data_IF_900226426521
#
_entry.id   IF_900226426521
#
_cell.length_a   1.000
_cell.length_b   1.000
_cell.length_c   1.000
_cell.angle_alpha   90.00
_cell.angle_beta   90.00
_cell.angle_gamma   90.00
#
_symmetry.space_group_name_H-M   'P 1'
#
loop_
_entity.id
_entity.type
_entity.pdbx_description
1 polymer ?
#
# COMPACT_ATOMS: atom_id res chain seq x y z
N UNK A 1 28.92 13.46 1.30
CA UNK A 1 27.30 14.01 1.39
C UNK A 1 26.58 13.12 1.52
N UNK A 2 25.36 14.64 2.01
CA UNK A 2 24.71 14.09 3.22
C UNK A 2 23.98 13.71 1.82
N UNK A 3 23.59 12.43 1.83
CA UNK A 3 22.36 11.71 1.31
C UNK A 3 20.87 12.31 2.13
N UNK A 4 20.31 13.22 1.24
CA UNK A 4 18.71 13.89 1.06
C UNK A 4 17.95 12.38 1.35
N UNK A 5 17.77 12.45 2.73
CA UNK A 5 16.69 11.74 3.20
C UNK A 5 15.35 11.60 2.03
N UNK A 6 14.47 10.81 1.52
CA UNK A 6 13.54 10.04 0.74
C UNK A 6 12.81 11.08 1.56
N UNK A 7 11.81 11.63 0.31
CA UNK A 7 10.23 12.50 0.83
C UNK A 7 9.20 11.67 1.33
N UNK A 8 9.30 10.27 0.82
CA UNK A 8 8.01 9.26 1.32
C UNK A 8 8.96 8.05 2.11
N UNK A 9 9.16 7.89 3.21
CA UNK A 9 9.32 6.53 3.50
C UNK A 9 7.99 5.59 3.86
N UNK A 10 8.37 4.16 3.62
CA UNK A 10 7.44 2.96 3.67
C UNK A 10 8.11 1.97 4.39
N UNK A 11 7.51 1.00 5.24
CA UNK A 11 8.10 -0.46 5.32
C UNK A 11 6.94 -1.56 5.68
N UNK A 12 7.18 -2.61 5.28
CA UNK A 12 6.97 -3.43 5.61
C UNK A 12 7.06 -4.77 4.76
N UNK A 13 6.13 -5.67 4.92
CA UNK A 13 7.04 -7.21 4.22
C UNK A 13 6.64 -7.20 2.97
N UNK A 14 7.48 -7.71 1.98
CA UNK A 14 7.31 -7.86 0.75
C UNK A 14 7.63 -9.55 0.59
N UNK A 15 7.01 -10.70 -0.15
CA UNK A 15 7.10 -11.78 -0.39
C UNK A 15 7.57 -11.86 -1.86
N UNK A 16 8.52 -13.49 -1.99
CA UNK A 16 8.01 -13.96 -3.40
C UNK A 16 6.66 -14.46 -3.93
N UNK A 17 6.44 -14.04 -4.88
CA UNK A 17 4.97 -14.36 -5.51
C UNK A 17 5.29 -15.89 -6.47
N UNK A 18 4.21 -16.89 -6.92
CA UNK A 18 4.78 -17.30 -7.96
C UNK A 18 3.19 -17.55 -8.22
N UNK A 19 3.03 -17.81 -9.35
CA UNK A 19 2.04 -18.08 -10.57
C UNK A 19 2.33 -18.84 -11.36
N UNK A 20 0.88 -19.49 -11.40
CA UNK A 20 0.95 -20.22 -13.35
C UNK A 20 1.23 -19.38 -14.42
N UNK A 21 1.35 -19.65 -15.35
CA UNK A 21 1.25 -18.79 -16.74
C UNK A 21 0.41 -19.17 -17.34
N UNK A 22 -1.26 -20.21 -16.76
CA UNK A 22 -2.04 -20.41 -17.66
C UNK A 22 -2.82 -20.19 -16.39
N UNK A 23 -4.40 -20.08 -16.81
CA UNK A 23 -5.39 -20.11 -15.87
C UNK A 23 -5.59 -21.59 -15.39
N UNK A 24 -4.36 -22.27 -14.61
CA UNK A 24 -4.20 -23.49 -13.97
C UNK A 24 -3.95 -23.69 -13.01
N UNK A 25 -4.93 -24.39 -11.93
CA UNK A 25 -4.67 -24.45 -10.58
C UNK A 25 -2.54 -25.05 -10.21
N UNK A 26 -2.05 -24.60 -9.42
CA UNK A 26 -1.06 -24.56 -9.14
C UNK A 26 -0.68 -26.11 -8.92
N UNK A 27 -1.15 -27.47 -8.80
CA UNK A 27 -1.16 -28.76 -8.57
C UNK A 27 -1.21 -29.22 -10.11
N UNK A 28 -1.58 -28.79 -10.86
CA UNK A 28 -1.26 -29.16 -12.48
C UNK A 28 0.11 -28.23 -13.54
N UNK A 29 -0.19 -27.45 -12.88
CA UNK A 29 1.06 -25.81 -13.44
C UNK A 29 2.40 -27.42 -13.46
N UNK A 30 2.88 -26.95 -14.28
CA UNK A 30 4.05 -27.60 -14.55
C UNK A 30 5.29 -26.23 -14.53
N UNK A 31 4.97 -25.18 -14.69
CA UNK A 31 5.78 -24.34 -14.53
C UNK A 31 5.09 -23.08 -13.50
N UNK A 32 6.03 -22.28 -13.00
CA UNK A 32 5.55 -21.35 -12.49
C UNK A 32 6.29 -20.00 -12.60
N UNK A 33 5.38 -18.88 -13.05
CA UNK A 33 6.06 -17.27 -13.35
C UNK A 33 6.66 -16.75 -11.86
N UNK A 34 7.62 -16.29 -11.49
CA UNK A 34 8.27 -16.04 -10.11
C UNK A 34 8.22 -13.76 -10.15
N UNK A 35 7.62 -13.77 -9.33
CA UNK A 35 7.29 -12.23 -9.08
C UNK A 35 7.77 -11.63 -7.68
N UNK A 36 6.96 -10.64 -7.42
CA UNK A 36 7.16 -10.33 -5.45
C UNK A 36 5.73 -9.42 -5.50
N UNK A 37 5.32 -9.10 -4.46
CA UNK A 37 4.82 -8.20 -3.93
C UNK A 37 4.66 -7.93 -2.44
N UNK A 38 4.28 -6.77 -2.25
CA UNK A 38 3.81 -6.38 -1.12
C UNK A 38 3.45 -5.11 -0.82
N UNK A 39 2.46 -4.48 -0.20
CA UNK A 39 1.58 -3.26 0.02
C UNK A 39 2.38 -2.06 -0.40
N UNK A 40 3.20 -2.63 1.16
CA UNK A 40 4.77 -1.03 1.23
C UNK A 40 5.30 -1.39 0.06
N UNK A 41 5.74 -2.25 -0.85
CA UNK A 41 7.06 -2.14 -1.55
C UNK A 41 6.48 -1.89 -3.20
N UNK A 42 4.94 -2.40 -2.98
CA UNK A 42 4.11 -2.04 -4.39
C UNK A 42 4.09 -0.34 -4.44
N UNK A 43 3.90 0.11 -3.25
CA UNK A 43 3.30 1.99 -3.21
C UNK A 43 4.76 2.46 -3.40
N UNK A 44 5.86 1.94 -2.98
CA UNK A 44 7.09 2.13 -3.03
C UNK A 44 7.36 2.16 -4.53
N UNK A 45 7.15 1.50 -5.66
CA UNK A 45 7.70 1.08 -6.66
C UNK A 45 6.73 2.61 -7.86
N UNK A 46 5.48 2.41 -7.36
CA UNK A 46 4.62 3.20 -7.76
C UNK A 46 4.86 4.60 -7.76
N UNK A 47 5.67 5.23 -6.52
CA UNK A 47 6.04 6.66 -6.11
C UNK A 47 7.07 6.66 -6.66
N UNK A 48 8.28 5.96 -6.77
CA UNK A 48 9.51 5.96 -7.76
C UNK A 48 8.93 6.06 -8.70
N UNK A 49 7.90 5.41 -9.89
CA UNK A 49 7.70 5.82 -11.04
C UNK A 49 7.00 6.47 -11.34
N UNK A 50 6.31 7.33 -10.59
CA UNK A 50 5.95 9.01 -10.88
C UNK A 50 6.55 9.74 -9.86
N UNK A 51 8.08 9.81 -9.75
CA UNK A 51 9.27 10.52 -10.02
C UNK A 51 9.12 11.13 -8.39
N UNK A 52 8.22 10.66 -7.36
CA UNK A 52 8.82 10.65 -6.11
C UNK A 52 9.54 10.41 -5.01
N UNK A 53 10.28 10.99 -4.72
CA UNK A 53 11.89 10.48 -4.03
C UNK A 53 11.09 9.08 -2.88
N UNK A 54 11.32 8.08 -2.86
CA UNK A 54 10.95 7.55 -1.90
C UNK A 54 11.67 6.05 -1.33
N UNK A 55 12.23 5.94 -0.10
CA UNK A 55 12.17 4.66 0.89
C UNK A 55 11.68 3.37 1.37
N UNK A 56 12.15 2.61 0.57
CA UNK A 56 11.33 1.21 1.36
C UNK A 56 12.26 0.61 2.65
N UNK A 57 11.93 -0.05 3.78
CA UNK A 57 12.23 -0.82 4.28
C UNK A 57 11.65 -2.07 5.06
N UNK A 58 12.19 -3.06 5.04
CA UNK A 58 11.47 -4.32 5.62
C UNK A 58 13.03 -5.33 6.18
N UNK A 59 12.24 -6.49 6.24
CA UNK A 59 13.45 -7.56 6.73
C UNK A 59 12.88 -8.67 5.45
N UNK A 60 14.22 -9.51 4.99
CA UNK A 60 13.98 -10.28 4.11
C UNK A 60 14.83 -11.22 4.47
N UNK A 61 14.77 -12.69 3.66
CA UNK A 61 15.70 -13.16 4.49
C UNK A 61 17.04 -13.03 3.11
N UNK A 62 18.04 -13.95 3.41
CA UNK A 62 19.68 -13.60 3.17
C UNK A 62 19.47 -14.64 2.15
N UNK A 63 18.80 -15.18 1.47
CA UNK A 63 18.44 -16.49 0.20
C UNK A 63 18.10 -15.36 -0.99
N UNK A 64 17.89 -16.26 -2.14
CA UNK A 64 17.81 -15.76 -3.52
C UNK A 64 16.38 -15.16 -3.62
N UNK A 65 15.63 -14.83 -2.66
CA UNK A 65 13.62 -13.78 -3.45
C UNK A 65 14.49 -12.78 -2.31
N UNK A 66 14.53 -12.69 -1.18
CA UNK A 66 14.90 -11.74 -0.46
C UNK A 66 16.43 -11.04 -1.39
N UNK A 67 17.48 -11.25 -1.84
CA UNK A 67 18.08 -10.30 -2.63
C UNK A 67 17.59 -9.93 -4.08
N UNK A 68 16.43 -11.00 -5.08
CA UNK A 68 15.96 -10.52 -5.74
C UNK A 68 15.07 -9.15 -5.89
N UNK A 69 13.83 -9.40 -4.50
CA UNK A 69 13.69 -8.02 -4.37
C UNK A 69 14.45 -7.09 -4.07
N UNK A 70 15.48 -7.07 -3.28
CA UNK A 70 16.65 -5.82 -3.17
C UNK A 70 16.85 -5.12 -4.09
N UNK A 71 17.01 -6.56 -5.37
CA UNK A 71 17.69 -5.91 -6.81
C UNK A 71 16.79 -5.19 -7.45
N UNK A 72 15.50 -5.50 -7.34
CA UNK A 72 14.52 -5.36 -8.11
C UNK A 72 13.98 -4.03 -7.67
N UNK A 73 14.19 -3.32 -6.66
CA UNK A 73 13.34 -2.16 -5.89
C UNK A 73 14.45 -1.18 -5.77
N UNK A 74 15.71 -1.55 -6.16
CA UNK A 74 16.77 -0.39 -6.25
C UNK A 74 16.80 -0.28 -7.48
N UNK A 75 16.24 -1.18 -8.53
CA UNK A 75 16.37 -1.13 -9.88
C UNK A 75 15.36 -0.02 -10.40
N UNK A 76 13.99 -0.39 -9.63
CA UNK A 76 12.92 0.51 -9.88
C UNK A 76 13.18 2.21 -9.39
N UNK A 77 14.70 2.63 -8.60
CA UNK A 77 14.73 3.84 -8.21
C UNK A 77 14.10 3.74 -6.62
N UNK A 78 13.85 2.47 -6.11
CA UNK A 78 13.46 3.21 -4.91
C UNK A 78 15.07 2.91 -3.58
N UNK A 79 15.07 3.74 -2.76
CA UNK A 79 16.08 3.79 -1.77
C UNK A 79 15.63 2.54 -0.85
N UNK A 80 16.67 1.29 -0.85
CA UNK A 80 16.76 0.16 0.04
C UNK A 80 17.94 0.19 1.12
N UNK A 81 18.64 1.04 1.09
CA UNK A 81 19.91 1.41 2.30
C UNK A 81 19.49 1.24 3.93
N UNK A 82 17.91 0.66 4.08
CA UNK A 82 17.86 0.47 5.25
C UNK A 82 17.18 -1.02 5.48
N UNK A 83 17.08 -1.28 4.26
CA UNK A 83 16.70 -2.71 4.42
C UNK A 83 17.48 -4.11 4.65
N UNK A 84 16.98 -5.08 5.68
CA UNK A 84 17.69 -5.97 6.21
C UNK A 84 17.68 -7.09 5.71
N UNK A 85 18.38 -7.89 5.71
CA UNK A 85 19.18 -9.57 5.05
C UNK A 85 19.02 -10.02 6.55
N UNK A 86 18.01 -10.77 6.98
CA UNK A 86 18.51 -11.90 7.92
C UNK A 86 18.47 -13.42 7.67
N UNK A 87 19.65 -13.87 8.45
CA UNK A 87 20.31 -14.95 7.98
C UNK A 87 19.77 -16.45 8.96
N UNK A 88 18.32 -15.78 9.57
CA UNK A 88 18.03 -16.59 10.73
C UNK A 88 16.39 -16.93 10.03
N UNK A 89 15.59 -16.32 9.20
CA UNK A 89 14.63 -16.62 8.66
C UNK A 89 14.22 -16.05 7.56
N UNK A 90 13.78 -17.13 6.54
CA UNK A 90 13.57 -16.98 5.03
C UNK A 90 12.85 -15.52 5.11
N UNK A 91 12.46 -15.06 3.94
CA UNK A 91 11.53 -14.28 3.14
C UNK A 91 10.33 -15.15 2.81
N UNK A 92 9.45 -13.98 3.00
CA UNK A 92 7.96 -14.67 2.80
C UNK A 92 8.05 -14.87 1.34
N UNK A 93 6.88 -16.02 1.60
CA UNK A 93 6.26 -16.71 0.48
C UNK A 93 4.87 -16.64 -0.30
N UNK A 94 4.39 -16.20 -1.55
CA UNK A 94 2.66 -16.58 -1.44
C UNK A 94 3.04 -17.19 -3.15
N UNK A 95 1.61 -18.38 -3.08
CA UNK A 95 0.92 -19.01 -4.23
C UNK A 95 0.00 -17.97 -4.89
N UNK A 96 -0.06 -17.86 -5.84
CA UNK A 96 -1.34 -17.26 -6.31
C UNK A 96 -2.07 -18.11 -7.88
N UNK A 97 -3.20 -18.29 -7.62
CA UNK A 97 -3.53 -19.13 -8.54
C UNK A 97 -4.87 -18.50 -9.09
N UNK A 98 -5.52 -18.47 -10.78
CA UNK A 98 -6.74 -17.74 -10.96
C UNK A 98 -7.17 -19.65 -11.64
N UNK A 99 -8.26 -19.59 -10.75
CA UNK A 99 -8.81 -21.13 -11.86
C UNK A 99 -10.25 -20.72 -11.46
N UNK A 100 -11.12 -21.10 -12.48
CA UNK A 100 -12.57 -20.80 -12.31
C UNK A 100 -13.49 -19.70 -12.30
N UNK A 101 -12.69 -18.83 -12.48
CA UNK A 101 -12.61 -17.01 -12.21
C UNK A 101 -12.75 -16.97 -11.13
N UNK A 102 -11.74 -17.80 -10.04
CA UNK A 102 -11.72 -17.33 -8.51
C UNK A 102 -9.81 -16.87 -8.50
N UNK A 103 -10.21 -15.80 -7.75
CA UNK A 103 -8.27 -15.68 -7.44
C UNK A 103 -8.20 -16.49 -6.06
N UNK A 104 -7.20 -17.34 -5.62
CA UNK A 104 -7.04 -17.83 -4.64
C UNK A 104 -5.17 -17.66 -4.06
N UNK A 105 -5.07 -17.28 -3.05
CA UNK A 105 -3.63 -16.87 -2.77
C UNK A 105 -3.22 -18.00 -1.72
N UNK A 106 -2.18 -18.58 -1.86
CA UNK A 106 -1.51 -19.37 -0.43
C UNK A 106 -0.47 -18.64 0.33
N UNK A 107 -0.33 -18.70 1.61
CA UNK A 107 0.82 -18.26 2.10
C UNK A 107 1.82 -18.63 2.87
N UNK A 108 3.06 -18.46 2.68
CA UNK A 108 4.04 -19.04 3.81
C UNK A 108 4.74 -18.10 3.98
N UNK A 109 4.22 -17.23 4.68
CA UNK A 109 5.03 -16.06 5.50
C UNK A 109 4.98 -15.99 6.94
N UNK A 110 4.60 -17.00 7.73
CA UNK A 110 4.66 -17.58 9.12
C UNK A 110 6.11 -17.65 9.49
N UNK A 111 6.72 -16.53 10.28
CA UNK A 111 8.24 -16.52 10.80
C UNK A 111 9.21 -16.32 9.67
N UNK A 112 8.63 -15.92 8.72
CA UNK A 112 9.22 -14.71 7.59
C UNK A 112 10.19 -13.25 8.55
N UNK A 113 11.56 -13.41 7.85
CA UNK A 113 12.13 -12.27 8.13
C UNK A 113 11.10 -10.79 8.50
N UNK A 114 10.23 -10.47 7.71
CA UNK A 114 9.64 -9.60 7.96
C UNK A 114 8.75 -9.44 9.21
N UNK A 115 7.91 -10.91 9.36
CA UNK A 115 7.47 -10.76 10.82
C UNK A 115 7.90 -10.70 11.93
N UNK A 116 9.27 -10.72 12.01
CA UNK A 116 10.07 -10.34 13.44
C UNK A 116 10.98 -9.21 13.60
N UNK A 117 10.58 -8.29 12.56
CA UNK A 117 11.18 -6.70 12.58
C UNK A 117 10.34 -6.47 14.08
N UNK A 118 11.51 -5.49 14.54
CA UNK A 118 11.40 -4.88 15.95
C UNK A 118 11.73 -3.05 16.33
N UNK A 119 10.93 -2.74 17.25
CA UNK A 119 11.33 -1.09 17.14
C UNK A 119 12.43 -0.68 17.29
N UNK A 120 13.39 -2.06 18.05
CA UNK A 120 14.87 -1.50 18.17
C UNK A 120 15.97 -1.33 17.06
N UNK A 121 15.05 -1.64 16.09
CA UNK A 121 15.78 -1.55 14.29
C UNK A 121 15.24 -0.58 13.82
N UNK A 122 14.33 -0.21 14.03
CA UNK A 122 14.18 1.68 13.24
C UNK A 122 15.16 2.66 13.13
N UNK A 123 15.73 3.05 12.19
CA UNK A 123 16.38 4.03 11.79
C UNK A 123 15.94 5.17 12.05
N UNK A 124 15.29 6.17 13.21
CA UNK A 124 14.90 7.19 13.24
C UNK A 124 14.80 8.73 13.01
N UNK A 125 16.34 8.64 12.47
CA UNK A 125 16.76 9.73 11.45
C UNK A 125 16.20 9.66 9.96
N UNK A 126 16.20 8.47 9.72
CA UNK A 126 15.59 7.88 8.54
C UNK A 126 14.47 8.58 8.27
N UNK A 127 13.04 8.34 9.39
CA UNK A 127 11.91 8.59 9.25
C UNK A 127 11.74 10.15 9.35
N UNK A 128 12.22 10.67 10.72
CA UNK A 128 12.43 11.72 11.05
C UNK A 128 12.92 12.86 9.72
N UNK A 129 13.85 12.11 8.74
CA UNK A 129 14.50 13.09 7.55
C UNK A 129 13.31 12.92 6.33
N UNK A 130 11.81 12.24 6.58
CA UNK A 130 11.36 12.39 5.26
C UNK A 130 10.32 13.49 5.78
N UNK A 131 9.66 13.88 4.65
CA UNK A 131 8.41 14.23 4.91
C UNK A 131 6.57 13.45 5.27
N UNK A 132 6.75 12.46 4.81
CA UNK A 132 5.35 11.46 5.07
C UNK A 132 5.98 10.38 5.50
N UNK A 133 5.21 9.26 6.46
CA UNK A 133 5.88 8.04 6.51
C UNK A 133 4.47 7.32 6.20
N UNK A 134 4.53 6.19 5.10
CA UNK A 134 3.07 5.75 4.48
C UNK A 134 3.49 4.16 5.18
N UNK A 135 2.24 3.76 5.89
CA UNK A 135 2.28 2.48 6.18
C UNK A 135 1.00 1.88 6.38
N UNK A 136 0.85 0.41 6.06
CA UNK A 136 -0.60 -0.01 6.38
C UNK A 136 -0.93 -1.09 7.46
N UNK A 137 -1.71 -1.76 7.32
CA UNK A 137 -2.18 -2.55 8.72
C UNK A 137 -1.56 -3.58 8.34
N UNK A 138 -1.43 -4.42 6.96
CA UNK A 138 -0.56 -5.65 7.25
C UNK A 138 0.67 -5.89 8.17
N UNK A 139 1.47 -4.74 8.44
CA UNK A 139 2.44 -4.91 8.98
C UNK A 139 2.07 -5.12 10.70
N UNK A 140 1.47 -4.38 10.97
CA UNK A 140 0.28 -4.91 12.41
C UNK A 140 0.57 -6.05 12.54
N UNK A 141 -0.25 -6.73 11.34
CA UNK A 141 -1.06 -7.75 11.39
C UNK A 141 -0.24 -9.32 11.75
N UNK A 142 1.46 -8.92 11.56
CA UNK A 142 2.67 -9.96 10.88
C UNK A 142 2.58 -10.36 12.77
N UNK A 143 2.49 -9.49 13.50
CA UNK A 143 2.93 -10.24 14.89
C UNK A 143 2.58 -9.22 15.33
N UNK A 144 3.05 -9.37 17.15
CA UNK A 144 2.76 -8.45 18.20
C UNK A 144 4.29 -7.14 18.18
N UNK A 145 5.45 -7.71 17.63
CA UNK A 145 6.67 -6.67 17.48
C UNK A 145 6.75 -6.07 16.26
N UNK A 146 5.99 -6.49 15.29
CA UNK A 146 5.68 -5.53 14.23
C UNK A 146 4.45 -4.43 14.24
N UNK A 147 3.23 -4.97 15.36
CA UNK A 147 2.49 -4.08 15.59
C UNK A 147 2.96 -2.88 16.22
N UNK A 148 4.02 -3.57 17.67
CA UNK A 148 5.16 -2.52 18.37
C UNK A 148 5.58 -1.57 17.25
N UNK A 149 6.55 -2.20 16.77
CA UNK A 149 7.20 -1.29 15.86
C UNK A 149 6.42 -0.24 14.35
N UNK A 150 5.46 -0.83 13.95
CA UNK A 150 4.68 0.08 13.91
C UNK A 150 4.06 1.42 14.11
N UNK A 151 3.73 0.99 15.25
CA UNK A 151 2.95 1.85 16.63
C UNK A 151 4.76 2.94 16.82
N UNK A 152 5.90 2.40 17.24
CA UNK A 152 7.01 3.29 17.48
C UNK A 152 6.86 4.10 16.33
N UNK A 153 7.31 3.52 15.15
CA UNK A 153 7.45 4.39 13.78
C UNK A 153 6.80 5.76 13.63
N UNK A 154 5.15 5.29 13.83
CA UNK A 154 4.35 6.25 13.75
C UNK A 154 4.53 7.39 14.99
N UNK A 155 4.55 6.91 16.39
CA UNK A 155 5.64 8.09 17.16
C UNK A 155 6.23 8.98 16.79
N UNK A 156 7.07 8.48 16.10
CA UNK A 156 8.76 9.28 15.58
C UNK A 156 8.55 10.03 14.49
N UNK A 157 7.19 9.54 13.29
CA UNK A 157 6.69 10.62 12.53
C UNK A 157 6.14 11.73 13.17
N UNK A 158 5.31 11.34 14.21
CA UNK A 158 4.16 12.59 15.22
C UNK A 158 5.22 13.59 15.57
N UNK A 159 6.26 12.71 16.39
CA UNK A 159 7.27 14.14 17.32
C UNK A 159 8.29 14.86 16.46
N UNK A 160 8.26 14.57 14.84
CA UNK A 160 8.84 15.37 14.00
C UNK A 160 8.43 16.03 13.92
N UNK A 161 7.17 15.97 13.15
CA UNK A 161 6.21 16.83 12.17
C UNK A 161 6.07 16.19 11.09
N UNK A 162 6.13 15.03 10.79
CA UNK A 162 6.76 13.89 9.51
C UNK A 162 5.16 13.52 9.75
N UNK A 163 4.84 13.79 7.67
CA UNK A 163 2.84 13.32 7.55
C UNK A 163 3.00 11.93 8.16
N UNK A 164 2.13 11.81 8.74
CA UNK A 164 1.21 10.04 8.05
C UNK A 164 0.15 9.49 7.04
N UNK A 165 0.39 8.58 6.46
CA UNK A 165 -0.52 8.13 5.70
C UNK A 165 -0.93 6.90 5.89
N UNK A 166 -1.65 6.43 6.10
CA UNK A 166 -2.10 5.00 6.96
C UNK A 166 -3.63 4.24 5.41
N UNK A 167 -3.22 2.95 5.24
CA UNK A 167 -3.98 2.49 4.84
C UNK A 167 -4.44 1.17 5.44
N UNK A 168 -5.43 1.17 5.62
CA UNK A 168 -5.76 -0.27 6.97
C UNK A 168 -5.40 -1.50 6.24
N UNK A 169 -5.69 -1.80 4.90
CA UNK A 169 -5.61 -3.03 4.30
C UNK A 169 -5.79 -4.18 4.76
N UNK A 170 -7.14 -4.30 5.29
CA UNK A 170 -7.52 -5.27 5.88
C UNK A 170 -7.45 -6.70 5.93
N UNK A 171 -6.81 -7.65 6.05
CA UNK A 171 -6.33 -9.23 6.29
C UNK A 171 -7.29 -9.80 7.24
N UNK A 172 -8.43 -10.32 6.90
CA UNK A 172 -8.94 -11.20 7.94
C UNK A 172 -8.13 -12.74 7.98
N UNK A 173 -6.76 -12.99 7.26
CA UNK A 173 -6.47 -13.91 7.37
C UNK A 173 -4.99 -13.72 8.42
N UNK A 174 -4.99 -12.81 8.47
CA UNK A 174 -3.58 -12.93 9.26
C UNK A 174 -4.03 -12.50 11.09
N UNK A 175 -5.36 -12.04 11.52
CA UNK A 175 -6.01 -11.44 12.51
C UNK A 175 -7.84 -12.15 12.30
N UNK A 176 -7.87 -11.71 14.25
CA UNK A 176 -9.59 -11.56 14.24
C UNK A 176 -10.01 -9.82 14.05
N UNK A 177 -11.17 -9.88 13.41
CA UNK A 177 -11.72 -8.03 13.44
C UNK A 177 -11.87 -7.65 14.26
N UNK A 178 -11.98 -7.71 15.33
CA UNK A 178 -11.68 -7.83 17.48
C UNK A 178 -10.15 -6.79 17.34
N UNK A 179 -9.13 -7.37 16.96
CA UNK A 179 -7.64 -6.89 17.17
C UNK A 179 -7.20 -6.14 15.71
N UNK A 180 -8.09 -6.30 15.11
CA UNK A 180 -8.50 -5.23 13.74
C UNK A 180 -8.34 -3.90 14.27
N UNK A 181 -10.16 -4.06 14.75
CA UNK A 181 -10.35 -2.59 15.07
C UNK A 181 -9.28 -1.84 15.90
N UNK A 182 -8.73 -2.73 17.31
CA UNK A 182 -8.24 -2.35 18.80
C UNK A 182 -7.34 -1.77 17.99
N UNK A 183 -6.43 -2.06 16.86
CA UNK A 183 -5.16 -1.76 16.09
C UNK A 183 -5.06 -0.56 15.36
N UNK A 184 -6.24 -0.81 14.39
CA UNK A 184 -6.31 0.28 13.07
C UNK A 184 -7.06 1.26 13.24
N UNK A 185 -7.91 1.44 14.29
CA UNK A 185 -8.61 2.49 14.57
C UNK A 185 -7.89 4.07 15.16
N UNK A 186 -7.34 3.26 16.41
CA UNK A 186 -5.65 4.14 16.97
C UNK A 186 -5.14 5.01 16.31
N UNK A 187 -4.69 4.18 15.19
CA UNK A 187 -3.89 4.38 13.59
C UNK A 187 -4.38 5.25 12.58
N UNK A 188 -6.08 5.15 12.46
CA UNK A 188 -6.61 5.98 11.68
C UNK A 188 -6.60 7.47 12.42
N UNK A 189 -7.01 7.42 13.89
CA UNK A 189 -6.61 8.69 14.21
C UNK A 189 -5.29 9.67 14.24
N UNK A 190 -4.20 8.82 14.21
CA UNK A 190 -3.12 9.42 14.37
C UNK A 190 -2.44 9.88 12.89
N UNK A 191 -3.49 9.18 12.03
CA UNK A 191 -2.81 9.72 10.44
C UNK A 191 -3.58 10.87 10.14
N UNK A 192 -2.75 11.57 9.42
CA UNK A 192 -2.78 13.12 8.41
C UNK A 192 -3.81 12.55 7.31
N UNK A 193 -3.26 11.38 6.53
CA UNK A 193 -4.58 10.93 5.58
C UNK A 193 -4.91 9.59 5.94
N UNK A 194 -6.05 9.29 5.66
CA UNK A 194 -6.58 7.91 6.03
C UNK A 194 -7.05 7.06 4.45
N UNK A 195 -6.51 6.13 4.45
CA UNK A 195 -7.31 5.65 3.07
C UNK A 195 -7.60 4.47 2.54
N UNK A 196 -9.22 3.94 3.48
CA UNK A 196 -9.44 2.67 3.75
C UNK A 196 -10.85 2.72 2.36
N UNK A 197 -10.58 1.23 2.30
CA UNK A 197 -11.62 0.66 1.46
C UNK A 197 -13.06 0.74 2.16
N UNK A 198 -14.15 1.17 1.39
CA UNK A 198 -15.48 1.21 2.03
C UNK A 198 -15.91 -0.05 2.76
N UNK A 199 -15.58 -1.46 2.18
CA UNK A 199 -15.87 -2.84 2.74
C UNK A 199 -14.95 -2.92 4.14
N UNK A 200 -13.90 -2.32 4.17
CA UNK A 200 -13.08 -2.30 4.87
C UNK A 200 -13.41 -1.72 6.40
N UNK A 201 -14.07 -0.49 6.23
CA UNK A 201 -14.77 0.87 7.67
C UNK A 201 -15.99 -0.11 7.85
N UNK A 202 -16.70 -0.61 6.78
CA UNK A 202 -18.14 -1.26 7.42
C UNK A 202 -17.64 -2.72 8.24
N UNK A 203 -16.78 -3.68 8.04
CA UNK A 203 -16.19 -4.14 9.14
C UNK A 203 -15.34 -3.84 10.13
N UNK A 204 -14.61 -2.21 10.21
CA UNK A 204 -13.85 -1.38 11.18
C UNK A 204 -14.91 -1.10 12.07
N UNK A 205 -16.17 -0.34 11.53
CA UNK A 205 -17.23 0.11 12.68
C UNK A 205 -18.27 -0.52 12.64
N UNK A 206 -18.41 -1.77 12.61
CA UNK A 206 -19.07 -2.88 12.18
C UNK A 206 -20.90 -2.28 11.95
N UNK A 207 -21.21 -1.84 11.24
CA UNK A 207 -22.11 -1.27 10.16
C UNK A 207 -22.25 -0.88 8.72
N UNK A 208 -23.42 -0.98 8.29
CA UNK A 208 -23.22 -0.31 6.72
C UNK A 208 -23.93 1.17 6.57
N UNK A 209 -24.66 1.36 7.90
CA UNK A 209 -24.90 3.10 7.72
C UNK A 209 -23.87 4.14 7.32
N UNK A 210 -23.58 4.48 6.29
CA UNK A 210 -22.26 5.29 5.65
C UNK A 210 -22.27 6.86 6.63
N UNK A 211 -23.81 7.16 6.99
CA UNK A 211 -23.68 8.51 7.95
C UNK A 211 -23.46 8.43 9.09
N UNK A 212 -23.44 6.99 9.57
CA UNK A 212 -22.44 6.68 10.87
C UNK A 212 -21.13 6.96 10.92
N UNK A 213 -21.23 6.05 9.91
CA UNK A 213 -19.07 6.31 9.31
C UNK A 213 -18.93 7.45 9.13
N UNK A 214 -19.36 8.02 8.13
CA UNK A 214 -18.83 9.69 7.98
C UNK A 214 -19.06 10.19 9.47
N UNK A 215 -19.65 10.01 10.00
CA UNK A 215 -19.97 11.11 11.73
C UNK A 215 -18.80 10.57 12.68
N UNK A 216 -18.36 9.20 12.71
CA UNK A 216 -16.93 8.79 12.69
C UNK A 216 -16.15 9.26 12.18
N UNK A 217 -15.83 9.12 11.32
CA UNK A 217 -14.42 9.42 10.15
C UNK A 217 -14.51 11.05 10.58
N UNK A 218 -15.62 12.16 10.30
CA UNK A 218 -15.21 13.15 10.91
C UNK A 218 -14.83 13.71 12.80
N UNK A 219 -14.87 13.04 12.77
CA UNK A 219 -14.36 13.44 14.49
C UNK A 219 -12.62 13.09 14.91
N UNK A 220 -12.02 12.22 12.98
CA UNK A 220 -10.99 11.94 12.93
C UNK A 220 -9.73 13.95 12.36
N UNK A 221 -8.87 13.93 12.75
CA UNK A 221 -8.10 14.60 12.12
C UNK A 221 -7.60 14.56 11.02
N UNK A 222 -7.56 13.33 10.36
CA UNK A 222 -7.28 12.88 8.93
C UNK A 222 -8.32 13.17 8.08
N UNK A 223 -7.43 13.50 6.82
CA UNK A 223 -8.24 13.59 5.59
C UNK A 223 -8.91 12.25 4.60
N UNK A 224 -9.57 11.75 5.44
CA UNK A 224 -9.94 9.87 4.47
C UNK A 224 -10.87 10.33 3.50
N UNK A 225 -9.81 9.21 2.93
CA UNK A 225 -10.27 9.08 1.38
C UNK A 225 -10.82 7.94 1.31
N UNK A 226 -12.05 7.11 1.29
CA UNK A 226 -12.84 6.36 1.23
C UNK A 226 -13.12 5.48 -0.36
N UNK A 227 -12.15 4.63 -0.58
CA UNK A 227 -12.34 3.99 -1.87
C UNK A 227 -13.36 2.90 -1.79
N UNK A 228 -13.83 2.84 -2.95
CA UNK A 228 -14.94 2.28 -3.35
C UNK A 228 -16.45 2.09 -2.88
N UNK A 229 -16.78 3.15 -2.87
CA UNK A 229 -18.38 3.15 -2.77
C UNK A 229 -19.40 3.48 -3.20
N UNK A 230 -19.34 2.46 -4.14
CA UNK A 230 -20.05 2.08 -5.40
C UNK A 230 -19.13 2.36 -6.49
N UNK A 231 -19.11 2.98 -7.50
CA UNK A 231 -17.96 3.51 -8.37
C UNK A 231 -17.15 5.00 -8.06
N UNK A 232 -17.68 5.26 -7.29
CA UNK A 232 -16.43 6.82 -6.25
C UNK A 232 -15.67 6.34 -5.13
N UNK A 233 -14.74 7.34 -5.34
CA UNK A 233 -13.99 7.58 -4.20
C UNK A 233 -14.79 8.91 -3.30
N UNK A 234 -14.54 8.73 -2.32
CA UNK A 234 -15.44 10.04 -0.83
C UNK A 234 -14.28 10.06 -0.85
N UNK A 235 -13.87 12.11 -0.73
CA UNK A 235 -12.86 12.78 0.01
C UNK A 235 -13.68 13.35 1.39
N UNK A 236 -13.34 12.88 2.38
CA UNK A 236 -13.81 13.57 3.35
C UNK A 236 -13.16 14.54 4.08
N UNK A 237 -12.60 16.02 4.24
CA UNK A 237 -11.64 16.87 4.54
C UNK A 237 -12.35 18.23 5.55
N UNK A 238 -12.02 18.08 6.87
CA UNK A 238 -12.68 19.32 7.47
C UNK A 238 -14.27 19.35 7.23
N UNK A 239 -14.94 18.15 7.59
CA UNK A 239 -16.26 17.94 7.57
C UNK A 239 -17.27 18.32 5.75
N UNK A 240 -16.16 18.91 4.96
CA UNK A 240 -17.00 18.56 3.54
C UNK A 240 -16.50 17.08 3.00
N UNK A 241 -17.64 16.98 2.03
CA UNK A 241 -17.71 15.99 1.45
C UNK A 241 -17.16 16.26 0.21
N UNK A 242 -16.74 15.32 -0.83
CA UNK A 242 -16.69 15.24 -2.20
C UNK A 242 -16.66 13.65 -2.87
N UNK A 243 -17.45 13.60 -3.51
CA UNK A 243 -17.46 12.09 -4.35
C UNK A 243 -17.15 12.15 -5.68
N UNK A 244 -15.99 11.52 -6.11
CA UNK A 244 -15.16 11.25 -7.48
C UNK A 244 -15.46 10.33 -7.96
N UNK A 245 -15.82 9.96 -9.10
CA UNK A 245 -16.55 8.79 -9.82
C UNK A 245 -14.64 8.04 -10.39
N UNK A 246 -14.39 6.42 -10.25
CA UNK A 246 -13.63 6.18 -10.92
C UNK A 246 -12.99 6.62 -12.39
N UNK A 247 -11.58 6.39 -12.55
CA UNK A 247 -10.97 6.44 -13.60
C UNK A 247 -11.70 5.11 -14.77
N UNK A 248 -12.25 5.46 -15.62
CA UNK A 248 -12.58 3.99 -16.11
C UNK A 248 -11.48 3.34 -16.56
N UNK A 249 -11.11 2.10 -16.57
CA UNK A 249 -10.34 1.08 -17.26
C UNK A 249 -10.92 0.72 -18.60
N UNK A 250 -10.16 0.50 -19.77
CA UNK A 250 -10.81 -0.10 -20.87
C UNK A 250 -10.78 -1.98 -20.56
N UNK A 251 -10.31 -2.29 -19.85
CA UNK A 251 -10.02 -3.47 -19.26
C UNK A 251 -9.89 -4.19 -18.37
N UNK A 252 -10.46 -4.34 -17.46
CA UNK A 252 -10.23 -5.37 -16.01
C UNK A 252 -9.53 -6.96 -16.21
N UNK A 253 -8.28 -6.78 -16.35
CA UNK A 253 -7.36 -8.32 -15.90
C UNK A 253 -6.80 -8.57 -14.40
N UNK A 254 -6.70 -7.99 -13.83
CA UNK A 254 -6.56 -7.98 -12.98
C UNK A 254 -6.26 -7.06 -11.87
N UNK A 255 -7.23 -7.04 -10.33
CA UNK A 255 -7.54 -5.90 -8.99
C UNK A 255 -6.53 -5.87 -8.31
N UNK A 256 -5.60 -6.82 -8.27
CA UNK A 256 -4.40 -6.97 -7.09
C UNK A 256 -3.33 -5.55 -7.57
N UNK A 257 -2.53 -5.01 -6.81
CA UNK A 257 -2.15 -4.16 -6.85
C UNK A 257 -2.51 -2.71 -6.89
N UNK A 258 -3.86 -2.80 -7.56
CA UNK A 258 -5.06 -1.57 -7.70
C UNK A 258 -4.74 -0.96 -6.22
N UNK A 259 -5.49 -0.82 -5.14
CA UNK A 259 -5.33 0.07 -3.45
C UNK A 259 -3.99 0.42 -3.42
N UNK A 260 -2.56 -0.10 -4.35
CA UNK A 260 -1.29 0.28 -3.98
C UNK A 260 -0.67 1.26 -4.94
N UNK A 261 -1.32 0.98 -5.87
CA UNK A 261 -1.01 1.95 -6.84
C UNK A 261 -2.09 3.19 -6.95
N UNK A 262 -3.44 3.08 -6.24
CA UNK A 262 -4.34 4.07 -6.07
C UNK A 262 -3.33 4.77 -4.26
N UNK A 263 -3.00 4.36 -3.81
CA UNK A 263 -2.28 4.90 -2.97
C UNK A 263 -1.19 5.49 -3.09
N UNK A 264 0.03 5.23 -4.15
CA UNK A 264 1.34 5.65 -4.79
C UNK A 264 0.43 6.81 -5.36
N UNK A 265 -0.12 7.41 -6.39
CA UNK A 265 -0.85 7.92 -6.70
C UNK A 265 -1.48 9.26 -6.50
N UNK A 266 -2.14 8.95 -4.89
CA UNK A 266 -2.54 9.89 -4.26
C UNK A 266 -1.40 10.61 -4.02
N UNK A 267 -0.73 10.11 -3.01
CA UNK A 267 0.61 10.15 -2.00
C UNK A 267 1.62 11.21 -3.28
N UNK A 268 1.78 10.69 -4.50
CA UNK A 268 2.35 11.48 -5.44
C UNK A 268 2.15 13.04 -5.55
N UNK A 269 0.65 12.95 -5.75
CA UNK A 269 0.03 14.13 -5.78
C UNK A 269 0.30 14.85 -4.79
N UNK A 270 -0.07 14.82 -3.55
CA UNK A 270 0.23 15.31 -2.19
C UNK A 270 1.75 16.01 -2.44
N UNK A 271 2.54 15.07 -2.94
CA UNK A 271 3.89 15.71 -2.60
C UNK A 271 4.38 16.71 -3.49
N UNK A 272 3.20 16.76 -4.80
CA UNK A 272 3.37 17.76 -6.01
C UNK A 272 2.63 18.81 -5.59
N UNK A 273 1.97 19.08 -4.50
CA UNK A 273 1.24 19.73 -3.66
C UNK A 273 0.28 20.29 -4.35
N UNK A 274 -0.52 18.55 -4.77
CA UNK A 274 -1.85 18.75 -5.66
C UNK A 274 -3.18 19.17 -4.30
N UNK A 275 -4.15 19.43 -3.95
CA UNK A 275 -5.26 18.93 -3.14
C UNK A 275 -5.52 17.64 -2.94
N UNK A 276 -6.33 17.16 -2.09
CA UNK A 276 -6.40 16.29 -1.68
C UNK A 276 -7.08 15.71 -2.98
N UNK A 277 -8.07 16.56 -3.03
CA UNK A 277 -9.43 16.41 -4.43
C UNK A 277 -8.58 16.01 -5.54
N UNK A 278 -7.62 16.89 -6.28
CA UNK A 278 -6.73 16.60 -7.71
C UNK A 278 -5.75 15.03 -7.18
N UNK A 279 -5.19 14.57 -6.02
CA UNK A 279 -4.67 13.89 -5.53
C UNK A 279 -5.41 12.62 -6.22
N UNK A 280 -6.53 12.48 -5.37
CA UNK A 280 -7.52 11.81 -5.38
C UNK A 280 -7.75 11.21 -7.23
N UNK A 281 -8.07 12.14 -7.86
CA UNK A 281 -8.30 12.06 -9.44
C UNK A 281 -6.71 11.57 -10.00
N UNK A 282 -5.49 12.24 -9.52
CA UNK A 282 -4.26 11.53 -10.14
C UNK A 282 -4.34 9.45 -9.87
N UNK A 283 -4.59 9.90 -8.43
CA UNK A 283 -5.05 8.67 -7.53
C UNK A 283 -5.88 6.95 -8.69
N UNK A 284 -6.55 7.61 -9.23
CA UNK A 284 -7.99 7.16 -9.53
C UNK A 284 -7.21 6.47 -11.17
N UNK A 285 -6.89 7.41 -11.44
CA UNK A 285 -6.15 7.20 -13.21
C UNK A 285 -4.83 6.32 -12.52
N UNK A 286 -4.37 5.86 -11.55
CA UNK A 286 -3.23 5.13 -11.80
C UNK A 286 -3.61 4.15 -10.78
N UNK A 287 -4.79 3.72 -10.02
CA UNK A 287 -5.30 2.38 -9.96
C UNK A 287 -6.10 2.03 -10.94
N UNK A 288 -6.72 2.83 -12.12
CA UNK A 288 -7.20 2.29 -12.99
C UNK A 288 -6.50 1.51 -14.27
N UNK A 289 -5.26 1.93 -14.51
CA UNK A 289 -4.15 1.66 -15.33
C UNK A 289 -3.47 0.15 -14.61
N UNK A 290 -3.21 0.10 -13.18
CA UNK A 290 -3.11 -1.20 -12.77
C UNK A 290 -3.93 -2.43 -13.27
N UNK A 291 -5.35 -2.22 -13.13
CA UNK A 291 -5.92 -3.25 -13.41
C UNK A 291 -6.13 -3.75 -14.44
N UNK A 292 -5.50 -3.12 -15.61
CA UNK A 292 -5.65 -3.64 -16.78
C UNK A 292 -4.57 -4.71 -17.24
N UNK A 293 -3.52 -4.95 -16.08
CA UNK A 293 -2.36 -6.16 -16.33
C UNK A 293 -2.58 -6.87 -15.50
N UNK A 294 -1.70 -7.98 -15.32
CA UNK A 294 -1.78 -8.65 -14.56
C UNK A 294 0.10 -8.21 -13.51
N UNK A 295 -0.08 -9.12 -12.74
CA UNK A 295 1.00 -8.73 -11.45
C UNK A 295 0.56 -7.57 -10.53
N UNK A 296 1.43 -7.83 -9.20
CA UNK A 296 1.32 -6.46 -8.28
C UNK A 296 1.69 -5.55 -8.81
N UNK A 297 3.12 -5.21 -8.91
CA UNK A 297 3.62 -3.63 -9.22
C UNK A 297 4.13 -3.83 -10.90
N UNK A 298 4.16 -4.73 -11.51
CA UNK A 298 4.39 -4.64 -13.10
C UNK A 298 3.61 -3.66 -13.74
N UNK A 299 2.50 -3.76 -13.63
CA UNK A 299 1.36 -2.59 -14.03
C UNK A 299 1.14 -0.89 -13.56
N UNK A 300 2.16 -0.94 -12.51
CA UNK A 300 2.21 0.57 -12.23
C UNK A 300 2.72 1.59 -13.95
N UNK A 301 2.52 2.36 -13.41
CA UNK A 301 2.61 3.18 -14.98
C UNK A 301 3.72 4.22 -14.20
N UNK A 302 4.35 4.66 -15.33
CA UNK A 302 5.10 6.03 -15.60
C UNK A 302 4.52 7.21 -15.46
N UNK A 303 5.42 8.38 -14.46
CA UNK A 303 4.59 9.83 -15.13
C UNK A 303 4.19 10.00 -16.38
N UNK A 304 4.86 9.69 -17.77
CA UNK A 304 4.41 10.62 -18.65
C UNK A 304 3.51 9.47 -18.95
N UNK A 305 2.92 7.98 -18.81
CA UNK A 305 1.41 7.71 -19.04
C UNK A 305 0.36 8.67 -18.63
N UNK A 306 0.64 8.21 -16.81
CA UNK A 306 -0.17 9.22 -15.80
C UNK A 306 -0.57 10.73 -16.48
N UNK A 307 0.25 11.25 -17.31
CA UNK A 307 0.30 12.83 -17.70
C UNK A 307 -0.57 12.94 -18.78
N UNK A 308 -0.39 12.06 -19.71
CA UNK A 308 -1.28 12.31 -20.65
C UNK A 308 -2.86 11.67 -20.58
N UNK A 309 -3.11 10.96 -19.45
CA UNK A 309 -4.08 10.70 -19.11
C UNK A 309 -4.78 11.39 -18.59
N UNK A 310 -4.14 12.39 -17.66
CA UNK A 310 -4.73 13.56 -16.95
C UNK A 310 -5.01 14.33 -18.53
N UNK A 311 -4.26 14.72 -19.31
CA UNK A 311 -4.62 15.81 -20.18
C UNK A 311 -5.57 15.29 -21.07
N UNK A 312 -6.10 14.51 -21.42
CA UNK A 312 -7.27 13.85 -22.13
C UNK A 312 -8.43 14.30 -21.69
N UNK A 313 -8.95 15.12 -22.65
CA UNK A 313 -10.54 15.76 -22.01
C UNK A 313 -11.69 15.21 -22.08
N UNK A 314 -11.21 14.28 -22.19
CA UNK A 314 -12.39 12.72 -22.04
C UNK A 314 -13.00 13.04 -20.87
N UNK A 315 -11.90 12.99 -19.87
CA UNK A 315 -13.14 12.85 -18.63
C UNK A 315 -13.29 13.88 -17.46
N UNK A 316 -13.25 15.00 -18.31
CA UNK A 316 -14.19 16.10 -17.44
C UNK A 316 -15.62 16.17 -17.72
N UNK A 317 -15.89 15.67 -19.06
CA UNK A 317 -17.12 16.04 -19.18
C UNK A 317 -18.17 14.80 -19.91
N UNK A 318 -18.51 14.36 -18.50
CA UNK A 318 -19.32 12.75 -18.29
C UNK A 318 -20.25 12.86 -17.08
#
# INVERSE_FOLDING_TARGET
MHESSPQIVTFGESMALFMPQEHKSIERAATLEQSFGGAESNVAIGLARLGTSVGWFGALGDDPFGKIILKTLRGEGVDVSRAQLSAEAPTGMMFREHVAGRLAVHYFRKHSAASRMLPEQLDENYIRGAKLLHVTGITAALSEDCRRTLRRAVDIAKDAGVLVSFDPNLRLKLWSIEEARETLLPLAADADYFLPGWDELKLLYNTDDYEYVKGELNKLKAVSIIKGRGDTTVVLNNGQEESLPFYPAEQVVDTVGAGDGFCAGFLAGIMKGLSPVEAVRLASINGSLVVQMRGDWEALPEWDVVQQRMSAKAWVER
#
